data_IF_419378597875
#
_entry.id   IF_419378597875
#
_cell.length_a   1.000
_cell.length_b   1.000
_cell.length_c   1.000
_cell.angle_alpha   90.00
_cell.angle_beta   90.00
_cell.angle_gamma   90.00
#
_symmetry.space_group_name_H-M   'P 1'
#
loop_
_entity.id
_entity.type
_entity.pdbx_description
1 polymer ?
#
# COMPACT_ATOMS: atom_id res chain seq x y z
N UNK A 1 22.01 -11.20 1.87
CA UNK A 1 20.99 -11.79 1.19
C UNK A 1 20.82 -10.34 -0.12
N UNK A 2 20.07 -11.47 -0.99
CA UNK A 2 19.51 -10.75 -2.17
C UNK A 2 18.65 -11.55 -2.44
N UNK A 3 16.82 -9.98 -2.27
CA UNK A 3 15.76 -10.45 -2.99
C UNK A 3 15.63 -10.01 -3.93
N UNK A 4 14.70 -10.61 -4.97
CA UNK A 4 14.18 -10.18 -6.30
C UNK A 4 13.64 -10.79 -6.82
N UNK A 5 12.68 -9.26 -7.11
CA UNK A 5 11.26 -9.65 -7.85
C UNK A 5 11.02 -9.78 -9.31
N UNK A 6 10.38 -10.65 -9.38
CA UNK A 6 10.28 -11.26 -10.80
C UNK A 6 9.09 -10.64 -11.46
N UNK A 7 9.29 -10.20 -13.05
CA UNK A 7 7.67 -10.01 -13.53
C UNK A 7 7.15 -11.35 -14.04
N UNK A 8 5.74 -11.89 -14.24
CA UNK A 8 5.36 -13.35 -15.07
C UNK A 8 5.96 -13.82 -16.13
N UNK A 9 6.49 -12.74 -16.55
CA UNK A 9 7.73 -13.41 -18.07
C UNK A 9 9.02 -13.81 -17.53
N UNK A 10 9.24 -13.87 -16.23
CA UNK A 10 10.76 -13.85 -15.55
C UNK A 10 12.06 -12.74 -15.71
N UNK A 11 11.02 -11.35 -16.06
CA UNK A 11 11.92 -10.49 -16.54
C UNK A 11 12.37 -9.42 -14.96
N UNK A 12 13.73 -9.73 -14.37
CA UNK A 12 14.31 -9.08 -13.17
C UNK A 12 13.20 -7.70 -13.08
N UNK A 13 12.26 -7.45 -12.05
CA UNK A 13 11.69 -5.96 -12.06
C UNK A 13 12.35 -4.97 -10.82
N UNK A 14 12.67 -5.90 -9.82
CA UNK A 14 13.57 -5.02 -8.88
C UNK A 14 14.39 -5.93 -7.73
N UNK A 15 15.23 -5.61 -7.53
CA UNK A 15 16.81 -6.22 -6.30
C UNK A 15 16.54 -5.62 -5.19
N UNK A 16 16.73 -5.84 -4.55
CA UNK A 16 17.76 -5.17 -2.72
C UNK A 16 18.60 -6.44 -2.45
N UNK A 17 19.77 -5.51 -2.05
CA UNK A 17 20.70 -6.30 -1.27
C UNK A 17 20.76 -6.21 -0.06
N UNK A 18 20.59 -6.24 1.14
CA UNK A 18 21.20 -6.40 2.20
C UNK A 18 22.09 -7.21 3.19
N UNK A 19 23.45 -6.99 3.62
CA UNK A 19 24.20 -7.85 4.10
C UNK A 19 23.38 -8.54 5.56
N UNK A 20 23.39 -10.07 5.39
CA UNK A 20 22.93 -11.46 6.45
C UNK A 20 24.70 -11.45 7.24
N UNK A 21 24.16 -11.08 8.40
CA UNK A 21 25.02 -11.82 9.68
C UNK A 21 25.14 -13.30 9.25
N UNK A 22 26.54 -13.36 9.81
CA UNK A 22 27.34 -14.84 10.11
C UNK A 22 26.39 -15.76 10.83
N UNK A 23 25.24 -15.18 12.22
CA UNK A 23 24.80 -16.00 13.19
C UNK A 23 23.79 -16.01 12.58
N UNK A 24 22.71 -15.36 12.35
CA UNK A 24 21.24 -15.10 11.18
C UNK A 24 21.58 -16.26 10.16
N UNK A 25 22.16 -15.89 9.04
CA UNK A 25 22.96 -17.65 8.43
C UNK A 25 22.52 -18.77 8.68
N UNK A 26 23.26 -18.97 10.43
CA UNK A 26 23.43 -20.16 10.68
C UNK A 26 22.38 -20.21 11.37
N UNK A 27 21.54 -19.21 12.24
CA UNK A 27 20.45 -19.73 12.58
C UNK A 27 19.21 -20.06 11.88
N UNK A 28 19.12 -19.76 10.94
CA UNK A 28 18.44 -20.07 9.93
C UNK A 28 18.65 -21.53 8.95
N UNK A 29 19.75 -21.88 8.83
CA UNK A 29 20.46 -23.16 8.58
C UNK A 29 20.13 -24.44 9.72
N UNK A 30 20.33 -23.97 11.02
CA UNK A 30 19.94 -24.46 11.86
C UNK A 30 18.56 -25.03 12.47
N UNK A 31 17.42 -23.72 11.80
CA UNK A 31 15.66 -24.06 11.55
C UNK A 31 15.66 -25.18 10.93
N UNK A 32 16.63 -25.12 9.61
CA UNK A 32 15.87 -26.45 8.46
C UNK A 32 16.14 -27.56 8.86
N UNK A 33 17.62 -27.50 9.74
CA UNK A 33 17.72 -29.17 10.38
C UNK A 33 16.71 -29.12 11.73
N UNK A 34 16.23 -28.41 12.74
CA UNK A 34 15.75 -28.93 13.69
C UNK A 34 14.64 -29.27 13.47
N UNK A 35 13.78 -28.91 11.88
CA UNK A 35 12.53 -29.01 11.47
C UNK A 35 12.49 -30.65 10.47
N UNK A 36 13.47 -31.14 10.38
CA UNK A 36 14.02 -31.94 9.49
C UNK A 36 13.44 -31.93 7.69
N UNK A 37 14.06 -30.44 7.59
CA UNK A 37 13.24 -29.97 5.84
C UNK A 37 13.56 -31.03 4.80
N UNK A 38 14.89 -31.60 5.26
CA UNK A 38 15.61 -32.85 4.08
C UNK A 38 14.37 -33.57 3.69
N UNK A 39 13.68 -34.01 5.02
CA UNK A 39 12.59 -35.48 5.42
C UNK A 39 11.18 -35.22 4.92
N UNK A 40 10.95 -33.91 4.82
CA UNK A 40 9.47 -33.50 4.12
C UNK A 40 8.87 -34.04 2.70
N UNK A 41 7.60 -34.15 2.84
CA UNK A 41 7.35 -34.08 1.40
C UNK A 41 7.24 -33.16 0.61
N UNK A 42 7.58 -33.49 -0.80
CA UNK A 42 8.21 -32.63 -1.24
C UNK A 42 6.45 -31.28 -2.11
N UNK A 43 5.68 -32.14 -1.87
CA UNK A 43 4.50 -31.20 -2.12
C UNK A 43 3.35 -31.14 -0.76
N UNK A 44 2.48 -30.04 -0.42
CA UNK A 44 1.85 -29.81 0.51
C UNK A 44 0.27 -29.45 -0.30
N UNK A 45 -0.62 -29.98 -0.39
CA UNK A 45 -1.96 -29.63 -0.87
C UNK A 45 -3.50 -29.54 0.38
N UNK A 46 -4.24 -29.05 0.05
CA UNK A 46 -5.61 -29.23 1.07
C UNK A 46 -5.94 -30.39 1.31
N UNK A 47 -6.09 -31.02 2.44
CA UNK A 47 -6.42 -32.40 2.62
C UNK A 47 -8.18 -32.34 2.88
N UNK A 48 -8.87 -33.27 2.94
CA UNK A 48 -10.44 -33.69 3.08
C UNK A 48 -10.71 -32.73 4.02
N UNK A 49 -11.74 -31.66 4.03
CA UNK A 49 -12.04 -31.22 5.04
C UNK A 49 -11.53 -29.78 5.50
N UNK A 50 -10.26 -29.65 5.03
CA UNK A 50 -9.49 -28.41 4.74
C UNK A 50 -10.41 -27.41 3.90
N UNK A 51 -10.20 -25.88 3.80
CA UNK A 51 -10.38 -25.29 3.29
C UNK A 51 -10.12 -24.85 1.81
N UNK A 52 -10.45 -24.94 0.63
CA UNK A 52 -9.86 -24.88 -0.57
C UNK A 52 -9.60 -22.84 -0.90
N UNK A 53 -7.96 -22.41 -0.73
CA UNK A 53 -7.90 -20.92 -0.83
C UNK A 53 -7.23 -20.95 -2.29
N UNK A 54 -8.62 -20.11 -3.31
CA UNK A 54 -8.16 -20.14 -4.70
C UNK A 54 -7.39 -18.91 -5.08
N UNK A 55 -7.31 -17.56 -4.50
CA UNK A 55 -6.73 -16.64 -4.57
C UNK A 55 -5.23 -16.68 -4.17
N UNK A 56 -4.56 -17.82 -3.62
CA UNK A 56 -3.16 -17.56 -3.60
C UNK A 56 -2.42 -18.02 -4.51
N UNK A 57 -1.37 -18.07 -4.33
CA UNK A 57 0.06 -18.31 -5.27
C UNK A 57 0.49 -19.63 -4.67
N UNK A 58 1.43 -19.83 -4.84
CA UNK A 58 2.42 -20.91 -5.21
C UNK A 58 3.73 -21.03 -4.38
N UNK A 59 4.28 -21.22 -3.04
CA UNK A 59 5.35 -21.18 -2.80
C UNK A 59 5.91 -22.26 -2.78
N UNK A 60 7.64 -21.86 -3.27
CA UNK A 60 8.20 -23.08 -3.11
C UNK A 60 9.67 -22.95 -2.79
N UNK A 61 9.97 -23.38 -1.25
CA UNK A 61 10.96 -23.31 -0.37
C UNK A 61 12.19 -24.08 -0.60
N UNK A 62 12.97 -23.68 -1.12
CA UNK A 62 14.55 -24.41 -1.58
C UNK A 62 15.85 -24.44 -0.86
N UNK A 63 16.04 -25.33 -0.53
CA UNK A 63 17.06 -25.54 0.55
C UNK A 63 18.63 -25.99 -0.76
N UNK A 64 19.40 -25.42 -1.27
CA UNK A 64 20.23 -25.11 -2.36
C UNK A 64 22.33 -25.46 -1.10
N UNK A 65 22.68 -26.62 -1.04
CA UNK A 65 23.86 -27.08 -0.56
C UNK A 65 24.12 -27.59 -1.44
N UNK A 66 26.52 -27.45 -1.54
CA UNK A 66 26.94 -28.39 -1.90
C UNK A 66 26.43 -29.66 -2.47
N UNK A 67 26.39 -30.54 -1.31
CA UNK A 67 25.84 -31.90 -1.34
C UNK A 67 24.15 -32.34 -1.48
N UNK A 68 23.76 -31.24 -1.17
CA UNK A 68 21.81 -31.77 -1.31
C UNK A 68 21.54 -30.62 -1.46
N UNK A 69 20.32 -31.21 -2.83
CA UNK A 69 19.32 -29.71 -2.68
C UNK A 69 17.81 -30.39 -2.29
N UNK A 70 17.03 -29.84 -1.70
CA UNK A 70 15.48 -30.10 -1.77
C UNK A 70 14.80 -28.96 -1.52
N UNK A 71 13.67 -29.08 -2.62
CA UNK A 71 12.12 -28.04 -2.90
C UNK A 71 11.17 -28.73 -1.99
N UNK A 72 10.67 -27.36 -1.30
CA UNK A 72 9.09 -28.45 -0.86
C UNK A 72 8.01 -26.91 -1.43
N UNK A 73 7.44 -27.64 -1.46
CA UNK A 73 6.07 -27.24 -2.36
C UNK A 73 4.67 -27.02 -1.48
N UNK A 74 4.04 -25.82 -1.60
CA UNK A 74 2.70 -25.73 -1.21
C UNK A 74 1.98 -25.24 -2.19
N UNK A 75 1.28 -25.76 -2.18
CA UNK A 75 -0.31 -25.18 -3.93
C UNK A 75 -1.30 -25.72 -3.29
N UNK A 76 -2.67 -24.40 -3.02
CA UNK A 76 -2.34 -23.46 -2.68
C UNK A 76 -1.43 -22.59 -1.60
N UNK A 77 -0.66 -21.60 -1.63
CA UNK A 77 -0.18 -20.57 -1.00
C UNK A 77 -0.98 -20.66 0.41
N UNK A 78 -1.14 -21.64 1.70
CA UNK A 78 -1.38 -21.26 2.64
C UNK A 78 -0.60 -22.43 4.00
N UNK A 79 -0.62 -21.44 5.00
CA UNK A 79 -0.18 -22.07 6.30
C UNK A 79 -0.71 -23.62 7.19
N UNK A 80 -2.18 -23.53 6.91
CA UNK A 80 -3.17 -24.31 7.00
C UNK A 80 -2.59 -26.03 6.28
N UNK A 81 -1.76 -25.83 5.02
CA UNK A 81 -1.59 -26.87 4.73
C UNK A 81 -0.28 -27.78 5.18
N UNK A 82 1.01 -26.65 5.68
CA UNK A 82 1.83 -26.95 6.18
C UNK A 82 1.93 -27.57 7.23
N UNK A 83 3.02 -28.69 7.75
CA UNK A 83 3.44 -29.07 9.08
C UNK A 83 3.89 -28.11 9.91
N UNK A 84 4.06 -27.83 10.93
CA UNK A 84 4.52 -27.20 12.24
C UNK A 84 5.82 -26.55 11.67
N UNK A 85 6.96 -27.51 11.44
CA UNK A 85 7.94 -27.30 10.99
C UNK A 85 8.28 -26.31 9.44
N UNK A 86 7.33 -26.57 8.99
CA UNK A 86 7.28 -25.91 7.79
C UNK A 86 6.47 -24.02 7.88
N UNK A 87 5.69 -24.11 8.68
CA UNK A 87 5.38 -23.15 9.01
C UNK A 87 6.52 -21.94 9.57
N UNK A 88 7.13 -23.13 10.66
CA UNK A 88 8.28 -21.77 10.97
C UNK A 88 9.35 -22.09 10.08
N UNK A 89 9.55 -22.50 9.20
CA UNK A 89 10.79 -22.10 8.17
C UNK A 89 10.23 -20.88 7.43
N UNK A 90 8.75 -21.16 6.77
CA UNK A 90 7.80 -20.01 5.83
C UNK A 90 7.98 -18.76 6.83
N UNK A 91 7.98 -18.63 7.76
CA UNK A 91 7.74 -17.50 8.83
C UNK A 91 9.33 -16.65 8.95
N UNK A 92 10.04 -17.62 8.82
CA UNK A 92 11.47 -16.99 9.09
C UNK A 92 12.02 -16.79 8.06
N UNK A 93 11.45 -17.12 6.98
CA UNK A 93 11.62 -16.59 5.57
C UNK A 93 11.28 -15.18 5.13
N UNK A 94 9.77 -15.53 5.42
CA UNK A 94 8.89 -14.37 5.45
C UNK A 94 9.58 -12.91 6.05
N UNK A 95 10.06 -13.28 7.63
CA UNK A 95 10.58 -12.20 8.41
C UNK A 95 11.87 -11.46 7.53
N UNK A 96 12.65 -12.45 7.20
CA UNK A 96 14.09 -12.29 6.40
C UNK A 96 13.86 -11.49 4.87
N UNK A 97 12.75 -12.01 4.82
CA UNK A 97 12.05 -11.00 3.34
C UNK A 97 11.66 -9.75 3.69
N UNK A 98 11.35 -9.61 5.12
CA UNK A 98 10.93 -7.92 5.52
C UNK A 98 12.22 -7.50 5.71
N UNK A 99 12.76 -8.26 6.66
CA UNK A 99 14.58 -7.42 6.83
C UNK A 99 15.02 -7.10 5.65
N UNK A 100 14.62 -7.60 4.36
CA UNK A 100 15.53 -7.10 3.30
C UNK A 100 15.30 -5.90 2.77
N UNK A 101 13.77 -5.56 3.31
CA UNK A 101 13.28 -4.32 2.56
C UNK A 101 13.06 -3.38 3.24
N UNK A 102 13.21 -3.23 4.69
CA UNK A 102 13.35 -2.43 6.12
C UNK A 102 14.61 -1.78 5.49
N UNK A 103 14.40 -0.28 5.65
CA UNK A 103 15.82 0.53 5.31
C UNK A 103 15.66 1.28 7.24
N UNK A 104 17.15 2.05 7.31
CA UNK A 104 16.79 2.82 8.61
C UNK A 104 16.36 4.50 8.18
N UNK A 105 16.00 4.69 9.36
CA UNK A 105 15.40 6.30 8.78
C UNK A 105 16.19 7.27 8.51
N UNK A 106 17.98 7.12 8.89
CA UNK A 106 18.54 7.79 8.12
C UNK A 106 18.83 7.53 6.54
N UNK A 107 18.58 6.43 5.92
CA UNK A 107 18.45 5.49 4.64
C UNK A 107 17.50 6.57 4.21
N UNK A 108 16.08 6.51 4.77
CA UNK A 108 14.62 7.16 4.16
C UNK A 108 15.15 8.71 4.22
N UNK A 109 15.44 9.15 4.93
CA UNK A 109 15.95 10.55 4.65
C UNK A 109 16.77 10.57 3.69
N UNK A 110 17.96 10.28 3.38
CA UNK A 110 18.58 10.34 2.25
C UNK A 110 17.98 9.97 1.06
N UNK A 111 17.27 9.04 0.93
CA UNK A 111 16.15 8.68 -0.02
C UNK A 111 15.27 10.02 -0.46
N UNK A 112 14.69 10.23 0.49
CA UNK A 112 13.36 11.31 0.03
C UNK A 112 14.18 12.83 0.07
N UNK A 113 15.39 12.93 0.49
CA UNK A 113 16.47 14.40 -0.05
C UNK A 113 16.42 13.96 -1.46
N UNK A 114 17.15 12.99 -1.71
CA UNK A 114 17.88 12.72 -2.98
C UNK A 114 16.30 12.73 -4.06
N UNK A 115 15.38 12.15 -3.96
CA UNK A 115 14.01 12.69 -4.21
C UNK A 115 13.60 13.83 -4.65
N UNK A 116 13.60 14.62 -3.72
CA UNK A 116 12.60 15.34 -3.90
C UNK A 116 13.76 16.73 -4.66
N UNK A 117 14.91 16.37 -4.12
CA UNK A 117 16.32 17.06 -5.21
C UNK A 117 16.11 17.25 -6.72
N UNK A 118 15.63 15.81 -6.76
CA UNK A 118 15.40 15.29 -8.26
C UNK A 118 13.70 15.95 -9.04
N UNK A 119 12.87 16.34 -8.52
CA UNK A 119 11.58 16.31 -8.79
C UNK A 119 11.33 17.55 -9.20
N UNK A 120 10.67 17.53 -10.02
CA UNK A 120 10.35 18.87 -11.61
C UNK A 120 10.04 20.38 -10.36
N UNK A 121 9.67 20.42 -9.69
CA UNK A 121 9.12 21.57 -8.63
C UNK A 121 10.66 21.82 -8.13
N UNK A 122 11.21 21.06 -7.10
CA UNK A 122 12.33 21.45 -6.71
C UNK A 122 13.46 21.75 -7.21
N UNK A 123 13.65 21.22 -9.09
CA UNK A 123 14.93 21.28 -9.65
C UNK A 123 14.78 22.61 -10.06
N UNK A 124 13.71 22.70 -10.51
CA UNK A 124 13.34 24.03 -11.21
C UNK A 124 13.91 25.56 -10.56
N UNK A 125 13.87 25.51 -9.36
CA UNK A 125 13.97 26.90 -8.83
C UNK A 125 14.62 26.53 -7.34
N UNK A 126 14.05 25.54 -7.02
CA UNK A 126 14.26 24.93 -5.16
C UNK A 126 15.56 25.14 -4.15
N UNK A 127 15.98 25.70 -3.44
CA UNK A 127 16.45 26.10 -2.46
C UNK A 127 16.31 26.05 -0.97
N UNK A 128 17.22 25.42 -0.57
CA UNK A 128 17.48 25.75 1.20
C UNK A 128 16.04 24.50 1.92
N UNK A 129 16.27 23.23 1.20
CA UNK A 129 15.63 22.15 1.79
C UNK A 129 16.10 21.64 2.91
N UNK A 130 15.53 21.60 4.30
CA UNK A 130 15.08 21.56 5.22
C UNK A 130 14.05 20.45 5.84
N UNK A 131 15.01 19.58 6.45
CA UNK A 131 13.64 18.11 7.46
C UNK A 131 13.03 19.05 8.59
N UNK A 132 12.25 18.83 8.35
CA UNK A 132 10.78 19.55 9.65
C UNK A 132 10.70 18.63 10.84
N UNK A 133 9.94 17.54 9.84
CA UNK A 133 9.60 16.22 10.93
C UNK A 133 9.43 14.85 10.11
N UNK A 134 9.78 13.94 11.25
CA UNK A 134 9.84 12.75 10.64
C UNK A 134 9.50 11.66 11.52
N UNK A 135 8.25 10.95 10.90
CA UNK A 135 7.70 9.89 11.87
C UNK A 135 7.28 8.55 11.18
N UNK A 136 7.74 7.63 11.66
CA UNK A 136 7.48 6.03 11.49
C UNK A 136 6.13 5.43 11.76
N UNK A 137 5.74 5.50 10.63
CA UNK A 137 4.51 5.07 10.55
C UNK A 137 3.58 3.60 11.35
N UNK A 138 4.48 2.35 12.31
CA UNK A 138 3.99 1.68 12.87
C UNK A 138 3.35 0.23 11.85
N UNK A 139 4.46 0.07 10.43
CA UNK A 139 3.99 -1.09 10.03
C UNK A 139 5.77 -2.60 9.74
N UNK A 140 5.24 -3.06 8.64
CA UNK A 140 6.44 -4.59 8.96
C UNK A 140 6.40 -4.71 7.31
N UNK A 141 7.44 -4.09 7.00
CA UNK A 141 8.74 -3.38 6.91
C UNK A 141 8.26 -1.39 7.71
N UNK A 142 8.58 -0.94 8.28
CA UNK A 142 8.73 0.44 8.57
C UNK A 142 8.61 1.25 7.30
N UNK A 143 7.00 2.29 7.04
CA UNK A 143 6.60 3.28 6.51
C UNK A 143 7.04 4.34 7.67
N UNK A 144 7.64 5.45 6.45
CA UNK A 144 7.79 6.64 6.60
C UNK A 144 7.25 7.78 6.51
N UNK A 145 6.82 8.58 7.40
CA UNK A 145 5.91 10.09 6.91
C UNK A 145 7.42 11.44 7.32
N UNK A 146 7.54 11.61 6.05
CA UNK A 146 8.88 12.85 6.25
C UNK A 146 7.99 14.34 6.02
N UNK A 147 8.19 15.12 6.74
CA UNK A 147 8.10 16.36 6.16
C UNK A 147 9.07 17.39 5.81
N UNK A 148 9.47 18.08 4.74
CA UNK A 148 10.72 18.82 4.42
C UNK A 148 9.76 20.46 4.19
N UNK A 149 10.71 21.38 4.54
CA UNK A 149 10.25 22.46 3.93
C UNK A 149 11.51 22.92 2.62
N UNK A 150 11.24 23.88 2.04
CA UNK A 150 12.08 24.32 1.01
C UNK A 150 11.69 25.55 0.46
N UNK A 151 12.46 26.78 -0.18
CA UNK A 151 12.18 27.77 -0.94
C UNK A 151 12.17 27.63 -2.45
N UNK A 152 11.24 28.35 -3.16
CA UNK A 152 11.23 28.47 -4.50
C UNK A 152 11.73 29.86 -4.96
N UNK A 153 12.52 30.12 -5.94
CA UNK A 153 12.30 31.47 -6.70
C UNK A 153 11.10 32.14 -7.23
N UNK A 154 10.00 31.02 -7.94
CA UNK A 154 9.31 31.63 -8.24
C UNK A 154 7.66 30.94 -8.03
N UNK A 155 6.60 32.03 -7.55
CA UNK A 155 5.47 31.20 -7.77
C UNK A 155 5.16 29.92 -7.94
N UNK A 156 4.07 29.17 -7.67
CA UNK A 156 3.70 27.57 -8.61
C UNK A 156 4.41 26.41 -8.50
N UNK A 157 4.15 24.88 -9.20
CA UNK A 157 4.42 23.77 -9.05
C UNK A 157 4.95 23.25 -10.25
N UNK A 158 5.76 22.41 -10.02
CA UNK A 158 5.96 21.57 -11.12
C UNK A 158 7.10 21.98 -12.06
N UNK A 159 7.71 21.47 -13.27
CA UNK A 159 8.33 21.90 -14.53
C UNK A 159 7.41 23.06 -14.74
N UNK A 160 8.26 24.69 -14.67
CA UNK A 160 7.56 25.96 -15.47
C UNK A 160 8.24 26.66 -16.46
N UNK A 161 9.11 25.71 -16.94
CA UNK A 161 9.90 25.98 -18.27
C UNK A 161 8.94 26.64 -19.46
N UNK A 162 9.32 28.04 -19.98
CA UNK A 162 8.82 28.75 -20.86
C UNK A 162 7.52 29.23 -20.53
N UNK A 163 7.45 29.23 -19.65
CA UNK A 163 5.68 30.09 -18.35
C UNK A 163 6.21 31.58 -18.03
N UNK A 164 5.20 32.68 -18.24
CA UNK A 164 5.60 33.60 -17.68
C UNK A 164 4.95 33.26 -15.91
N UNK A 165 6.56 33.36 -15.32
CA UNK A 165 6.08 33.31 -14.06
C UNK A 165 6.39 34.36 -12.96
N UNK A 166 5.98 34.55 -12.03
CA UNK A 166 6.03 36.03 -11.07
C UNK A 166 7.62 35.28 -10.65
N UNK A 167 8.74 36.39 -10.32
CA UNK A 167 9.88 36.26 -9.60
C UNK A 167 9.24 36.59 -8.35
N UNK A 168 8.93 35.43 -7.74
CA UNK A 168 8.47 35.97 -5.62
C UNK A 168 9.09 34.32 -5.22
N UNK A 169 9.96 34.58 -3.79
CA UNK A 169 10.46 34.01 -2.75
C UNK A 169 9.22 33.34 -2.52
N UNK A 170 9.06 31.89 -2.46
CA UNK A 170 7.46 31.16 -2.00
C UNK A 170 8.36 30.07 -1.13
N UNK A 171 7.74 29.95 -0.02
CA UNK A 171 7.99 28.74 0.79
C UNK A 171 6.94 27.69 0.70
N UNK A 172 7.87 26.52 0.75
CA UNK A 172 6.93 25.57 0.43
C UNK A 172 6.68 24.32 1.67
N UNK A 173 6.53 23.67 1.81
CA UNK A 173 6.15 22.70 2.51
C UNK A 173 5.77 21.05 1.87
N UNK A 174 6.67 20.01 1.69
CA UNK A 174 6.50 18.82 1.22
C UNK A 174 6.22 18.01 2.11
N UNK A 175 5.26 16.93 2.19
CA UNK A 175 4.96 15.94 2.69
C UNK A 175 5.67 14.29 1.61
N UNK A 176 6.39 13.78 2.25
CA UNK A 176 6.83 12.82 1.33
C UNK A 176 6.50 11.41 2.13
N UNK A 177 5.73 10.44 1.61
CA UNK A 177 5.73 8.76 2.16
C UNK A 177 6.19 8.36 1.71
N UNK A 178 7.29 7.05 2.41
CA UNK A 178 7.76 6.03 1.69
C UNK A 178 7.91 4.19 2.47
N UNK A 179 7.55 3.88 1.52
CA UNK A 179 7.67 2.50 1.85
C UNK A 179 8.61 1.39 0.88
N UNK A 180 8.93 0.36 1.70
CA UNK A 180 10.29 -0.96 1.49
C UNK A 180 11.27 0.52 0.19
N UNK A 181 11.76 1.87 0.43
CA UNK A 181 12.67 2.41 0.36
C UNK A 181 12.52 3.13 -1.09
N UNK A 182 11.11 3.09 -1.28
CA UNK A 182 10.56 3.86 -2.30
C UNK A 182 9.61 5.12 -1.73
N UNK A 183 9.99 5.86 -2.34
CA UNK A 183 9.00 7.17 -2.37
C UNK A 183 7.27 6.64 -2.98
N UNK A 184 6.33 6.63 -2.13
CA UNK A 184 4.98 6.25 -2.51
C UNK A 184 3.97 7.51 -2.41
N UNK A 185 4.42 8.70 -1.93
CA UNK A 185 3.58 10.19 -2.39
C UNK A 185 4.51 11.21 -1.94
N UNK A 186 4.22 12.21 -2.87
CA UNK A 186 5.02 13.42 -2.23
C UNK A 186 4.09 14.84 -2.83
N UNK A 187 3.27 15.24 -1.77
CA UNK A 187 2.47 16.40 -1.68
C UNK A 187 3.26 17.62 -1.10
N UNK A 188 3.35 18.84 -2.09
CA UNK A 188 3.50 19.96 -1.69
C UNK A 188 2.80 20.84 -1.39
N UNK A 189 2.23 21.37 -0.17
CA UNK A 189 1.80 22.60 0.27
C UNK A 189 0.32 21.93 0.86
N UNK A 190 0.22 20.82 0.71
CA UNK A 190 -1.21 19.95 0.61
C UNK A 190 -2.12 19.65 -0.67
N UNK A 191 -1.40 20.82 -1.72
CA UNK A 191 -2.42 21.25 -2.73
C UNK A 191 -1.58 20.55 -4.56
N UNK A 192 -0.27 20.17 -3.94
CA UNK A 192 0.29 19.38 -5.43
C UNK A 192 0.62 18.24 -5.45
N UNK A 193 -0.10 17.45 -6.18
CA UNK A 193 0.67 16.10 -6.66
C UNK A 193 2.05 16.34 -7.50
N UNK A 194 3.16 15.73 -6.55
CA UNK A 194 4.57 15.82 -7.34
C UNK A 194 4.81 14.66 -8.00
N UNK A 195 4.37 13.94 -7.56
CA UNK A 195 4.41 12.72 -8.81
C UNK A 195 3.94 12.08 -9.58
N UNK A 196 2.25 13.29 -9.57
CA UNK A 196 1.55 12.67 -10.59
C UNK A 196 1.58 14.11 -11.66
N UNK A 197 2.05 15.22 -10.74
CA UNK A 197 2.32 16.76 -11.75
C UNK A 197 0.88 17.13 -11.69
N UNK A 198 0.21 17.34 -10.87
CA UNK A 198 -1.27 17.69 -10.50
C UNK A 198 -1.79 18.30 -9.41
N UNK A 199 -2.95 19.30 -10.01
CA UNK A 199 -3.07 20.02 -8.35
C UNK A 199 -4.01 18.65 -7.57
N UNK A 200 -3.76 18.63 -6.30
CA UNK A 200 -4.76 17.58 -5.70
C UNK A 200 -5.80 18.58 -5.35
N UNK A 201 -7.13 17.99 -6.10
CA UNK A 201 -8.78 18.11 -6.23
C UNK A 201 -9.40 17.76 -4.64
N UNK A 202 -8.64 18.58 -3.55
CA UNK A 202 -8.87 19.36 -2.76
C UNK A 202 -10.07 19.92 -2.46
N UNK A 203 -11.33 20.15 -3.23
CA UNK A 203 -12.20 20.55 -3.32
C UNK A 203 -13.39 19.31 -3.69
N UNK A 204 -13.25 18.15 -2.17
CA UNK A 204 -14.06 17.09 -2.59
C UNK A 204 -15.33 18.45 -1.87
N UNK A 205 -16.39 18.11 -2.78
CA UNK A 205 -17.93 18.09 -2.41
C UNK A 205 -18.54 17.00 -1.63
N UNK A 206 -18.91 17.66 -0.48
CA UNK A 206 -19.90 16.84 0.64
C UNK A 206 -21.21 16.89 0.15
N UNK A 207 -21.56 15.25 0.24
CA UNK A 207 -22.57 15.12 -0.74
C UNK A 207 -23.70 14.11 0.37
N UNK A 208 -24.95 14.50 0.70
CA UNK A 208 -25.72 13.44 1.22
C UNK A 208 -26.84 12.83 0.62
N UNK A 209 -27.03 11.86 1.38
CA UNK A 209 -28.14 11.00 1.11
C UNK A 209 -29.72 10.95 2.04
N UNK A 210 -30.11 11.29 1.97
CA UNK A 210 -30.97 11.82 3.61
C UNK A 210 -31.73 10.41 4.25
N UNK A 211 -32.68 9.77 3.19
CA UNK A 211 -33.25 8.52 3.28
C UNK A 211 -32.64 7.24 2.40
N UNK A 212 -31.57 6.46 3.28
CA UNK A 212 -31.77 5.31 2.96
C UNK A 212 -31.70 4.12 3.81
N UNK A 213 -32.68 2.77 3.26
CA UNK A 213 -33.18 1.87 4.13
C UNK A 213 -31.51 1.21 4.43
N UNK A 214 -31.46 1.10 6.14
CA UNK A 214 -30.02 0.84 6.90
C UNK A 214 -29.80 -0.58 6.25
N UNK A 215 -30.45 -1.30 6.16
CA UNK A 215 -30.44 -2.90 5.88
C UNK A 215 -30.51 -3.47 4.24
N UNK A 216 -30.44 -2.32 3.04
CA UNK A 216 -30.86 -2.95 2.15
C UNK A 216 -30.06 -1.47 1.00
N UNK A 217 -29.15 -0.97 1.57
CA UNK A 217 -28.42 -0.23 0.60
C UNK A 217 -27.76 -1.11 -0.43
N UNK A 218 -27.29 0.09 -1.65
CA UNK A 218 -26.63 -0.69 -3.11
C UNK A 218 -25.59 -1.50 -2.81
N UNK A 219 -24.64 -0.71 -1.79
CA UNK A 219 -23.43 -1.93 -1.66
C UNK A 219 -23.63 -3.33 -0.56
N UNK A 220 -24.56 -3.16 0.10
CA UNK A 220 -25.18 -3.99 0.61
C UNK A 220 -25.71 -5.48 -0.40
N UNK A 221 -26.59 -5.01 -0.73
CA UNK A 221 -26.66 -6.15 -1.92
C UNK A 221 -26.13 -6.27 -2.84
N UNK A 222 -25.30 -5.27 -3.09
CA UNK A 222 -23.68 -5.82 -4.09
C UNK A 222 -22.83 -6.75 -3.52
N UNK A 223 -22.67 -6.23 -2.32
CA UNK A 223 -21.79 -7.21 -1.03
C UNK A 223 -22.65 -8.92 -0.92
N UNK A 224 -23.42 -8.99 -0.77
CA UNK A 224 -24.48 -10.17 -0.84
C UNK A 224 -24.32 -10.83 -2.23
N UNK A 225 -23.97 -10.75 -3.17
CA UNK A 225 -24.61 -11.06 -4.73
C UNK A 225 -23.58 -11.24 -4.72
N UNK A 226 -22.38 -10.60 -4.60
CA UNK A 226 -20.79 -10.59 -5.38
C UNK A 226 -20.26 -12.18 -4.85
N UNK A 227 -20.97 -13.05 -3.92
CA UNK A 227 -20.04 -14.37 -3.15
C UNK A 227 -19.00 -13.80 -2.22
N UNK A 228 -18.33 -12.86 -2.18
CA UNK A 228 -17.05 -12.44 -1.20
C UNK A 228 -16.83 -13.44 -0.09
N UNK A 229 -16.77 -13.83 0.16
CA UNK A 229 -16.18 -14.61 1.75
C UNK A 229 -14.68 -14.06 1.83
N UNK A 230 -14.59 -13.15 3.10
CA UNK A 230 -13.38 -12.46 3.53
C UNK A 230 -13.12 -12.72 5.03
N UNK A 231 -11.53 -13.51 5.58
CA UNK A 231 -11.26 -13.59 7.05
C UNK A 231 -11.61 -12.89 7.66
N UNK A 232 -11.70 -11.48 7.43
CA UNK A 232 -12.79 -10.27 8.64
C UNK A 232 -13.65 -9.95 6.81
N UNK A 233 -14.86 -9.18 7.80
CA UNK A 233 -16.28 -9.07 6.77
C UNK A 233 -15.62 -7.09 6.69
N UNK A 234 -15.73 -6.87 6.16
CA UNK A 234 -15.27 -5.23 5.86
C UNK A 234 -16.73 -4.63 6.27
N UNK A 235 -15.83 -3.23 7.17
CA UNK A 235 -16.49 -2.45 7.39
C UNK A 235 -17.61 -1.62 6.86
N UNK A 236 -18.36 -0.87 7.66
CA UNK A 236 -19.96 -0.27 6.53
C UNK A 236 -18.89 1.11 5.52
N UNK A 237 -17.92 1.69 5.80
CA UNK A 237 -17.28 2.45 5.01
C UNK A 237 -16.54 2.08 3.91
N UNK A 238 -15.99 0.87 4.35
CA UNK A 238 -15.01 0.38 3.51
C UNK A 238 -15.61 -0.74 2.58
N UNK A 239 -16.86 -1.22 2.79
CA UNK A 239 -18.17 -1.18 1.35
C UNK A 239 -18.64 -0.59 0.84
N UNK A 240 -18.84 0.54 1.42
CA UNK A 240 -19.19 1.58 0.40
C UNK A 240 -18.10 2.27 -0.35
N UNK A 241 -16.68 2.12 -0.34
CA UNK A 241 -15.55 2.43 -0.83
C UNK A 241 -15.55 1.62 -2.16
N UNK A 242 -15.44 0.36 -1.44
CA UNK A 242 -15.65 -1.07 -2.60
C UNK A 242 -16.12 -0.23 -3.81
N UNK A 243 -17.41 -0.19 -3.03
CA UNK A 243 -18.50 0.00 -4.57
C UNK A 243 -18.66 0.66 -5.04
N UNK A 244 -18.39 2.20 -4.95
CA UNK A 244 -18.07 3.12 -5.91
C UNK A 244 -17.46 2.96 -6.57
N UNK A 245 -15.49 2.68 -5.92
CA UNK A 245 -14.69 2.32 -6.73
C UNK A 245 -14.79 1.24 -8.04
N UNK A 246 -15.82 -0.25 -7.71
CA UNK A 246 -15.60 -0.87 -8.33
C UNK A 246 -16.85 -0.77 -9.24
N UNK A 247 -18.26 -0.58 -8.99
CA UNK A 247 -19.16 -0.44 -9.40
C UNK A 247 -18.84 0.86 -10.81
N UNK A 248 -18.07 1.78 -10.24
CA UNK A 248 -18.52 3.67 -10.90
C UNK A 248 -17.49 3.94 -11.19
N UNK A 249 -16.57 3.05 -10.87
CA UNK A 249 -14.69 4.11 -10.60
C UNK A 249 -14.64 5.64 -10.02
N UNK A 250 -15.31 5.38 -8.82
CA UNK A 250 -15.48 6.82 -8.54
C UNK A 250 -15.11 6.53 -6.73
N UNK A 251 -13.69 7.78 -6.32
CA UNK A 251 -13.41 7.77 -5.41
C UNK A 251 -14.40 8.45 -4.21
N UNK A 252 -14.50 7.91 -3.01
CA UNK A 252 -15.51 8.30 -1.69
C UNK A 252 -14.35 8.30 -0.72
N UNK A 253 -15.01 9.58 0.04
CA UNK A 253 -13.94 9.91 1.59
C UNK A 253 -14.95 10.25 2.39
N UNK A 254 -14.65 10.14 3.23
CA UNK A 254 -14.98 10.60 4.88
C UNK A 254 -16.82 10.50 5.05
N UNK A 255 -16.79 8.90 5.02
CA UNK A 255 -18.49 8.59 4.88
C UNK A 255 -18.43 8.66 6.34
N UNK A 256 -19.77 9.10 6.72
CA UNK A 256 -20.44 9.48 7.81
C UNK A 256 -21.75 8.69 7.69
N UNK A 257 -22.38 7.79 8.10
CA UNK A 257 -23.51 7.57 8.68
C UNK A 257 -24.35 7.75 10.17
N UNK A 258 -25.84 8.11 9.64
CA UNK A 258 -26.59 8.36 10.94
C UNK A 258 -27.94 7.70 10.72
N UNK A 259 -28.55 7.17 11.87
CA UNK A 259 -29.61 6.89 12.29
C UNK A 259 -30.54 8.33 12.30
N UNK A 260 -31.85 8.05 11.16
CA UNK A 260 -32.52 9.26 11.41
C UNK A 260 -34.31 8.86 11.58
N UNK A 261 -34.30 7.50 11.55
CA UNK A 261 -36.04 6.97 11.97
C UNK A 261 -36.03 5.45 12.37
N UNK A 262 -37.00 4.74 12.04
CA UNK A 262 -36.99 3.20 12.22
C UNK A 262 -37.12 2.84 11.08
N UNK A 263 -35.52 2.50 11.11
CA UNK A 263 -35.24 1.64 9.99
C UNK A 263 -34.27 2.59 8.91
N UNK A 264 -34.13 3.62 8.90
CA UNK A 264 -33.72 4.38 8.05
C UNK A 264 -32.13 5.35 8.36
N UNK A 265 -31.38 5.38 7.73
CA UNK A 265 -29.91 6.13 7.57
C UNK A 265 -29.71 7.37 6.40
N UNK A 266 -29.23 8.01 7.11
CA UNK A 266 -28.76 8.74 6.21
C UNK A 266 -27.33 8.42 5.70
N UNK A 267 -26.29 9.16 4.97
CA UNK A 267 -25.13 8.77 4.82
C UNK A 267 -24.43 10.29 3.82
N UNK A 268 -23.26 11.00 4.45
CA UNK A 268 -22.81 12.07 3.94
C UNK A 268 -21.84 11.44 3.86
N UNK A 269 -20.70 11.59 2.01
CA UNK A 269 -19.84 11.31 1.51
C UNK A 269 -18.88 12.36 1.09
N UNK A 270 -17.63 12.14 0.82
CA UNK A 270 -17.12 13.21 0.16
C UNK A 270 -16.38 12.79 -1.51
N UNK A 271 -16.60 13.56 -2.36
CA UNK A 271 -16.12 13.34 -3.55
C UNK A 271 -15.13 14.51 -4.64
N UNK A 272 -14.79 13.98 -5.59
CA UNK A 272 -14.07 14.93 -6.47
C UNK A 272 -15.12 15.22 -7.54
N UNK A 273 -14.77 16.88 -8.30
CA UNK A 273 -15.99 17.41 -8.46
C UNK A 273 -16.81 17.22 -9.78
N UNK A 274 -15.30 16.39 -10.46
CA UNK A 274 -16.03 15.39 -11.54
C UNK A 274 -16.90 14.64 -11.73
N UNK A 275 -17.21 13.92 -10.53
CA UNK A 275 -17.87 12.78 -10.05
C UNK A 275 -19.24 13.00 -9.18
N UNK A 276 -19.78 14.29 -9.26
CA UNK A 276 -20.57 15.10 -8.61
C UNK A 276 -22.16 14.30 -9.42
N UNK A 277 -22.12 14.92 -10.66
CA UNK A 277 -23.08 14.54 -11.59
C UNK A 277 -23.67 13.24 -11.55
N UNK A 278 -22.49 12.24 -11.92
CA UNK A 278 -22.78 10.96 -11.34
C UNK A 278 -23.14 10.53 -10.04
N UNK A 279 -22.73 11.35 -8.96
CA UNK A 279 -23.37 11.07 -7.46
C UNK A 279 -25.07 11.46 -7.97
N UNK A 280 -25.29 12.32 -8.32
CA UNK A 280 -26.62 12.84 -8.36
C UNK A 280 -27.21 12.33 -9.12
N UNK A 281 -26.96 11.92 -10.41
CA UNK A 281 -27.95 10.98 -10.77
C UNK A 281 -28.35 8.96 -10.71
N UNK A 282 -27.71 9.26 -9.06
CA UNK A 282 -27.58 8.21 -8.03
C UNK A 282 -28.37 8.32 -6.87
N UNK A 283 -29.03 9.70 -6.53
CA UNK A 283 -29.64 10.20 -5.61
C UNK A 283 -29.08 10.89 -4.76
N UNK A 284 -28.03 11.63 -4.89
CA UNK A 284 -27.08 11.95 -4.07
C UNK A 284 -27.21 13.15 -3.98
N UNK A 285 -27.54 14.35 -3.05
CA UNK A 285 -27.53 15.61 -2.98
C UNK A 285 -26.73 16.53 -2.46
N UNK A 286 -26.28 17.65 -2.77
CA UNK A 286 -25.18 18.64 -2.10
C UNK A 286 -26.06 18.54 -0.72
N UNK A 287 -24.99 18.66 0.23
CA UNK A 287 -25.33 19.39 1.45
C UNK A 287 -25.43 20.61 1.35
#
# INVERSE_FOLDING_TARGET
MTLSYYSPTYELTQRSIKPLNASAREDLLQLFRDNDFLEMNATYVPQQGQPIVTDVGIVEISLLQTDFNKTVKVDPYSQEYMPEGLKEIDQALVDLKQYALSISAAEAEKIAEEWIKNAPTYKYDGSELTLVNSVVMGSVPDQYSMTYSFISGHAGYGNRSGQMTAEVITDHTVNIKMFQGMVTSAIIDGVWDEMNQQMLQNERILLQYPNMLCNETPWMKWYAEGNIQFFKAPTGSELIIAYYSNVYGIEVTDIVQNTVGSGQCSYTLKVVPTDVEAMKDMGWQNT
#
